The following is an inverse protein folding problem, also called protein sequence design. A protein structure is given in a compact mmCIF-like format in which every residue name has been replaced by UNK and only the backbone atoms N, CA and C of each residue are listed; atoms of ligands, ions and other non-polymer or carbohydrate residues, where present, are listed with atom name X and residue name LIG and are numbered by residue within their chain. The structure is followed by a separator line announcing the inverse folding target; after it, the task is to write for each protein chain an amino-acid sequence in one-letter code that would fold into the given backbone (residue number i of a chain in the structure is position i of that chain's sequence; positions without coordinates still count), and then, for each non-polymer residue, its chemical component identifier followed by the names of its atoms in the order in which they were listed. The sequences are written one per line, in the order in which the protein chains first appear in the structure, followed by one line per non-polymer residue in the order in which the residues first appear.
data_IF_812054984098
#
_entry.id   IF_812054984098
#
_cell.length_a   1.000
_cell.length_b   1.000
_cell.length_c   1.000
_cell.angle_alpha   90.00
_cell.angle_beta   90.00
_cell.angle_gamma   90.00
#
_symmetry.space_group_name_H-M   'P 1'
#
loop_
_entity.id
_entity.type
_entity.pdbx_description
1 polymer ?
#
# COMPACT_ATOMS: atom_id res chain seq x y z
N UNK A 1 -32.61 -45.05 -3.64
CA UNK A 1 -32.32 -43.39 -3.87
C UNK A 1 -31.16 -42.83 -2.83
N UNK A 2 -30.13 -42.74 -3.63
CA UNK A 2 -28.66 -41.84 -3.22
C UNK A 2 -28.13 -41.15 -4.51
N UNK A 3 -28.33 -40.35 -5.06
CA UNK A 3 -27.82 -39.20 -5.80
C UNK A 3 -28.81 -37.72 -5.66
N UNK A 4 -28.57 -36.85 -5.76
CA UNK A 4 -28.93 -35.13 -5.66
C UNK A 4 -28.05 -34.55 -4.46
N UNK A 5 -26.57 -34.53 -4.43
CA UNK A 5 -26.52 -33.43 -3.26
C UNK A 5 -25.18 -33.32 -3.44
N UNK A 6 -24.08 -33.51 -4.85
CA UNK A 6 -22.89 -33.03 -4.89
C UNK A 6 -23.14 -31.91 -6.18
N UNK A 7 -23.23 -30.69 -6.20
CA UNK A 7 -23.53 -30.03 -7.16
C UNK A 7 -23.78 -28.50 -6.53
N UNK A 8 -22.83 -28.37 -5.58
CA UNK A 8 -22.93 -26.52 -4.64
C UNK A 8 -21.62 -26.41 -4.39
N UNK A 9 -20.33 -27.09 -4.48
CA UNK A 9 -19.08 -27.33 -4.10
C UNK A 9 -18.57 -27.24 -5.38
N UNK A 10 -18.46 -26.62 -6.33
CA UNK A 10 -17.48 -26.94 -8.01
C UNK A 10 -17.55 -25.94 -8.59
N UNK A 11 -18.14 -24.18 -8.03
CA UNK A 11 -17.74 -22.85 -8.65
C UNK A 11 -16.48 -22.26 -7.78
N UNK A 12 -15.78 -23.04 -7.25
CA UNK A 12 -15.06 -22.04 -5.87
C UNK A 12 -13.42 -22.46 -6.29
N UNK A 13 -13.19 -23.00 -7.52
CA UNK A 13 -11.39 -23.23 -8.04
C UNK A 13 -11.33 -22.82 -9.22
N UNK A 14 -11.68 -21.72 -9.74
CA UNK A 14 -10.99 -20.83 -10.79
C UNK A 14 -10.75 -19.33 -10.57
N UNK A 15 -10.94 -19.02 -9.43
CA UNK A 15 -9.51 -17.83 -9.13
C UNK A 15 -8.60 -18.42 -9.21
N UNK A 16 -7.94 -18.54 -10.40
CA UNK A 16 -6.29 -18.89 -10.85
C UNK A 16 -6.11 -17.72 -10.45
N UNK A 17 -5.55 -17.18 -9.44
CA UNK A 17 -4.41 -16.12 -9.14
C UNK A 17 -3.52 -16.08 -10.48
N UNK A 18 -4.07 -15.22 -11.25
CA UNK A 18 -3.02 -14.13 -12.31
C UNK A 18 -1.38 -13.56 -10.94
N UNK A 19 -1.37 -15.02 -11.00
CA UNK A 19 0.23 -14.27 -10.87
C UNK A 19 0.63 -13.73 -12.25
N UNK A 20 1.15 -12.55 -12.17
CA UNK A 20 1.62 -12.02 -13.66
C UNK A 20 2.89 -12.78 -13.50
N UNK A 21 3.36 -14.02 -14.90
CA UNK A 21 4.31 -14.80 -14.51
C UNK A 21 5.14 -13.33 -15.36
N UNK A 22 6.08 -13.12 -14.53
CA UNK A 22 7.41 -12.20 -15.35
C UNK A 22 8.08 -13.66 -16.13
N UNK A 23 7.36 -13.20 -17.28
CA UNK A 23 8.27 -14.43 -18.64
C UNK A 23 9.44 -14.77 -18.40
N UNK A 24 9.74 -16.03 -17.99
CA UNK A 24 11.32 -16.49 -17.38
C UNK A 24 11.92 -15.78 -18.97
N UNK A 25 12.51 -15.01 -18.36
CA UNK A 25 14.07 -14.23 -19.23
C UNK A 25 13.62 -12.66 -19.52
N UNK A 26 12.23 -12.27 -18.96
CA UNK A 26 12.11 -10.92 -19.05
C UNK A 26 12.19 -9.81 -17.45
N UNK A 27 13.18 -8.88 -17.78
CA UNK A 27 13.70 -8.15 -16.79
C UNK A 27 12.28 -7.45 -16.20
N UNK A 28 11.86 -6.90 -15.49
CA UNK A 28 10.80 -6.13 -14.58
C UNK A 28 11.33 -4.89 -14.37
N UNK A 29 11.13 -3.89 -14.82
CA UNK A 29 11.65 -2.52 -14.42
C UNK A 29 10.71 -1.66 -14.18
N UNK A 30 10.92 -1.13 -12.68
CA UNK A 30 10.41 -0.40 -12.08
C UNK A 30 10.99 1.09 -11.95
N UNK A 31 10.12 2.17 -12.17
CA UNK A 31 10.62 3.38 -11.98
C UNK A 31 10.23 4.03 -10.92
N UNK A 32 11.04 4.37 -10.35
CA UNK A 32 10.85 5.31 -8.81
C UNK A 32 10.56 6.59 -9.02
N UNK A 33 9.94 7.32 -8.57
CA UNK A 33 9.56 8.53 -8.60
C UNK A 33 9.49 9.55 -7.29
N UNK A 34 10.56 9.79 -6.64
CA UNK A 34 10.54 10.21 -5.45
C UNK A 34 10.00 11.34 -5.38
N UNK A 35 8.77 12.16 -4.91
CA UNK A 35 7.62 13.50 -5.28
C UNK A 35 8.54 14.32 -4.76
N UNK A 36 8.49 15.34 -5.39
CA UNK A 36 8.76 16.43 -5.37
C UNK A 36 10.18 16.84 -5.38
N UNK A 37 11.44 17.99 -5.17
CA UNK A 37 12.33 18.21 -5.73
C UNK A 37 12.84 19.35 -6.23
N UNK A 38 14.37 20.05 -5.76
CA UNK A 38 14.88 20.79 -5.83
C UNK A 38 13.86 22.27 -5.46
N UNK A 39 13.29 23.23 -5.88
CA UNK A 39 12.74 24.34 -5.29
C UNK A 39 11.27 24.06 -4.89
N UNK A 40 10.70 22.54 -5.35
CA UNK A 40 9.49 21.83 -4.63
C UNK A 40 10.14 21.37 -3.27
N UNK A 41 9.60 22.06 -2.36
CA UNK A 41 10.36 21.19 -1.39
C UNK A 41 8.85 19.94 -0.69
N UNK A 42 7.84 19.28 -1.35
CA UNK A 42 6.33 18.93 -0.98
C UNK A 42 6.01 19.80 0.84
N UNK A 43 5.27 18.73 1.45
CA UNK A 43 5.04 18.87 2.99
C UNK A 43 6.49 19.91 3.89
N UNK A 44 6.23 20.13 4.77
CA UNK A 44 7.30 20.81 5.53
C UNK A 44 6.41 20.66 7.14
N UNK A 45 7.35 20.46 8.04
CA UNK A 45 7.05 20.91 9.44
C UNK A 45 8.55 20.81 10.08
N UNK A 46 8.19 21.85 11.37
CA UNK A 46 9.38 21.91 12.19
C UNK A 46 9.37 21.20 13.26
N UNK A 47 10.53 20.52 13.39
CA UNK A 47 10.80 19.60 14.32
C UNK A 47 11.88 19.97 15.46
N UNK A 48 11.89 19.80 16.51
CA UNK A 48 13.59 19.80 17.33
C UNK A 48 13.93 21.27 16.93
N UNK A 49 14.01 22.09 15.96
CA UNK A 49 14.07 23.19 16.13
C UNK A 49 15.07 23.04 14.30
N UNK A 50 14.29 22.22 13.47
CA UNK A 50 15.48 21.65 12.08
C UNK A 50 13.54 21.68 11.34
N UNK A 51 13.75 22.56 10.48
CA UNK A 51 12.41 22.15 9.33
C UNK A 51 12.73 20.66 8.38
N UNK A 52 11.80 19.83 8.64
CA UNK A 52 12.29 18.65 7.78
C UNK A 52 11.29 19.15 6.24
N UNK A 53 11.68 18.15 5.79
CA UNK A 53 11.37 18.65 4.15
C UNK A 53 11.00 17.14 3.47
N UNK A 54 9.95 16.88 2.87
CA UNK A 54 9.39 15.95 2.28
C UNK A 54 10.16 15.33 1.10
N UNK A 55 10.46 16.23 0.36
CA UNK A 55 11.28 16.01 -0.91
C UNK A 55 12.64 15.06 -0.75
N UNK A 56 13.19 15.44 0.91
CA UNK A 56 14.53 14.87 1.77
C UNK A 56 13.99 13.13 1.66
N UNK A 57 13.09 13.14 2.50
CA UNK A 57 12.60 12.11 2.66
C UNK A 57 12.32 11.17 1.39
N UNK A 58 11.45 11.57 0.75
CA UNK A 58 10.73 10.51 -0.30
C UNK A 58 12.28 10.59 -1.05
N UNK A 59 13.23 11.13 -1.18
CA UNK A 59 14.52 10.90 -1.75
C UNK A 59 15.33 9.70 -1.09
N UNK A 60 15.25 9.44 0.24
CA UNK A 60 16.00 8.89 0.97
C UNK A 60 15.09 7.37 0.62
N UNK A 61 13.89 7.24 1.17
CA UNK A 61 13.26 5.95 1.07
C UNK A 61 13.19 5.64 -0.57
N UNK A 62 13.28 5.94 -1.26
CA UNK A 62 13.72 5.90 -3.20
C UNK A 62 14.57 4.96 -3.42
N UNK A 63 16.10 5.56 -2.46
CA UNK A 63 17.29 4.96 -2.88
C UNK A 63 17.45 3.62 -2.02
N UNK A 64 17.18 4.17 -1.06
CA UNK A 64 16.86 2.62 -0.40
C UNK A 64 16.03 1.45 -0.50
N UNK A 65 15.01 1.60 -1.15
CA UNK A 65 13.83 0.90 -1.91
C UNK A 65 14.72 0.23 -3.21
N UNK A 66 15.11 1.08 -3.84
CA UNK A 66 16.12 0.94 -5.16
C UNK A 66 17.45 -0.21 -4.67
N UNK A 67 17.70 -0.08 -3.44
CA UNK A 67 19.07 -0.83 -3.22
C UNK A 67 18.24 -2.15 -2.97
N UNK A 68 16.92 -2.12 -1.90
CA UNK A 68 16.19 -3.59 -1.64
C UNK A 68 15.92 -4.27 -2.67
N UNK A 69 15.26 -3.31 -3.56
CA UNK A 69 14.61 -3.89 -5.11
C UNK A 69 15.81 -5.13 -5.91
N UNK A 70 16.87 -3.60 -5.94
CA UNK A 70 18.10 -4.25 -7.22
C UNK A 70 18.54 -5.81 -6.24
N UNK A 71 18.04 -6.38 -5.08
CA UNK A 71 18.64 -7.54 -4.52
C UNK A 71 17.80 -8.61 -4.81
N UNK A 72 16.59 -8.97 -5.60
CA UNK A 72 15.66 -9.58 -5.91
C UNK A 72 16.48 -9.67 -8.03
N UNK A 73 16.01 -10.95 -8.07
CA UNK A 73 16.29 -11.22 -9.50
C UNK A 73 15.31 -11.07 -10.51
N UNK A 74 16.25 -10.88 -11.13
CA UNK A 74 14.62 -9.98 -12.72
C UNK A 74 14.43 -8.90 -12.94
N UNK A 75 15.01 -8.13 -11.52
CA UNK A 75 14.56 -6.26 -11.49
C UNK A 75 15.79 -5.20 -12.00
N UNK A 76 15.26 -4.25 -12.83
CA UNK A 76 15.93 -3.01 -12.80
C UNK A 76 15.24 -2.12 -12.40
N UNK A 77 15.86 -1.12 -11.37
CA UNK A 77 15.17 0.30 -10.98
C UNK A 77 15.62 1.37 -11.39
N UNK A 78 14.51 1.92 -11.73
CA UNK A 78 14.95 3.38 -12.62
C UNK A 78 14.77 4.46 -11.81
N UNK A 79 14.98 5.64 -11.69
CA UNK A 79 14.92 7.02 -10.56
C UNK A 79 14.60 8.08 -11.57
N UNK A 80 13.30 8.83 -11.58
CA UNK A 80 12.80 10.31 -11.85
C UNK A 80 14.00 11.23 -11.59
N UNK A 81 14.34 10.95 -10.39
CA UNK A 81 15.55 11.62 -9.75
C UNK A 81 16.74 11.06 -9.06
N UNK A 82 17.76 11.03 -8.72
CA UNK A 82 18.65 10.81 -7.99
C UNK A 82 19.32 11.59 -6.70
N UNK A 83 18.79 12.99 -6.96
CA UNK A 83 19.56 13.77 -6.23
C UNK A 83 18.34 15.16 -6.04
N UNK A 84 18.73 15.99 -5.36
CA UNK A 84 17.67 17.48 -4.92
C UNK A 84 17.40 18.33 -6.35
N UNK A 85 17.26 17.65 -7.28
CA UNK A 85 16.95 18.69 -8.43
C UNK A 85 15.15 18.31 -8.80
N UNK A 86 14.52 20.06 -9.37
CA UNK A 86 13.75 19.76 -9.12
C UNK A 86 13.11 19.02 -10.83
N UNK A 87 12.22 18.17 -10.79
CA UNK A 87 11.58 17.37 -11.98
C UNK A 87 10.00 17.64 -12.33
N UNK A 88 9.73 18.22 -13.27
CA UNK A 88 8.14 18.41 -13.85
C UNK A 88 7.36 17.55 -13.56
N UNK A 89 6.30 17.62 -13.21
CA UNK A 89 5.38 16.09 -13.39
C UNK A 89 5.44 14.89 -15.06
N UNK A 90 5.60 16.38 -16.21
CA UNK A 90 5.58 15.45 -17.53
C UNK A 90 6.60 14.73 -17.50
N UNK A 91 8.12 15.44 -17.36
CA UNK A 91 9.38 14.40 -17.11
C UNK A 91 9.53 13.68 -16.01
N UNK A 92 8.45 13.59 -14.96
CA UNK A 92 8.39 12.56 -14.68
C UNK A 92 7.88 11.11 -15.32
N UNK A 93 6.75 11.56 -15.98
CA UNK A 93 6.15 10.35 -16.77
C UNK A 93 6.53 10.27 -18.59
N UNK A 94 7.16 11.05 -18.89
CA UNK A 94 8.02 10.91 -20.00
C UNK A 94 9.03 9.68 -20.39
N UNK A 95 10.06 9.65 -18.68
CA UNK A 95 10.75 8.83 -17.78
C UNK A 95 10.42 7.45 -18.56
N UNK A 96 9.11 7.48 -18.17
CA UNK A 96 8.45 5.80 -17.91
C UNK A 96 8.80 5.76 -19.31
N UNK A 97 8.22 5.92 -20.23
CA UNK A 97 8.15 5.70 -21.70
C UNK A 97 9.81 6.02 -21.80
N UNK A 98 10.17 6.72 -21.79
CA UNK A 98 11.95 6.59 -22.44
C UNK A 98 12.64 5.32 -21.68
N UNK A 99 12.68 4.85 -20.51
CA UNK A 99 12.91 4.16 -19.44
C UNK A 99 12.48 2.40 -20.32
N UNK A 100 11.11 2.44 -20.65
CA UNK A 100 10.34 1.12 -20.83
C UNK A 100 9.96 0.17 -19.58
N UNK A 101 9.52 1.19 -18.69
CA UNK A 101 8.93 0.62 -17.39
C UNK A 101 7.88 0.22 -17.59
N UNK A 102 8.11 -1.18 -16.79
CA UNK A 102 6.60 -1.89 -16.57
C UNK A 102 5.56 -1.24 -15.11
N UNK A 103 6.13 -0.61 -14.61
CA UNK A 103 5.57 0.06 -13.39
C UNK A 103 6.74 1.23 -12.57
N UNK A 104 4.92 1.92 -12.85
CA UNK A 104 5.73 3.64 -12.34
C UNK A 104 5.28 3.44 -10.66
N UNK A 105 6.52 3.88 -9.43
CA UNK A 105 5.58 4.13 -8.31
C UNK A 105 6.38 5.15 -7.23
N UNK A 106 5.54 6.11 -7.44
CA UNK A 106 6.13 7.56 -6.45
C UNK A 106 5.72 7.49 -5.15
N UNK A 107 7.08 8.14 -4.69
CA UNK A 107 7.15 7.97 -3.05
C UNK A 107 6.86 9.14 -2.56
N UNK A 108 5.79 9.33 -1.63
CA UNK A 108 5.47 10.64 -1.07
C UNK A 108 5.21 10.27 0.76
N UNK A 109 5.39 11.79 1.19
CA UNK A 109 4.78 11.45 3.16
C UNK A 109 3.61 12.58 3.10
N UNK A 110 2.90 12.48 3.38
CA UNK A 110 1.60 13.19 3.69
C UNK A 110 1.83 14.44 4.55
N UNK A 111 0.34 14.98 4.55
CA UNK A 111 0.91 16.15 5.64
C UNK A 111 -0.89 15.91 6.21
N UNK A 112 -1.42 16.74 7.21
CA UNK A 112 -2.58 17.17 7.50
C UNK A 112 -3.50 17.96 7.36
N UNK A 113 -4.49 17.44 6.15
CA UNK A 113 -4.97 18.70 4.96
C UNK A 113 -6.64 18.20 5.12
N UNK A 114 -7.22 19.05 4.54
CA UNK A 114 -8.57 19.14 4.20
C UNK A 114 -9.39 17.73 3.24
N UNK A 115 -8.81 17.23 2.49
CA UNK A 115 -9.12 16.12 2.18
C UNK A 115 -8.84 14.40 2.90
N UNK A 116 -7.72 14.46 3.66
CA UNK A 116 -8.52 12.76 4.29
C UNK A 116 -8.69 13.40 5.86
N UNK A 117 -9.78 12.35 6.06
CA UNK A 117 -10.38 12.54 7.71
C UNK A 117 -9.60 11.74 8.55
N UNK A 118 -8.10 11.78 8.42
CA UNK A 118 -6.89 11.05 9.26
C UNK A 118 -5.57 11.99 8.93
N UNK A 119 -4.88 12.05 10.09
CA UNK A 119 -3.58 12.73 10.16
C UNK A 119 -2.54 12.20 10.12
N UNK A 120 -2.37 10.57 10.10
CA UNK A 120 -1.30 9.76 10.41
C UNK A 120 -1.78 8.33 9.73
N UNK A 121 -0.11 7.56 9.30
CA UNK A 121 -0.26 6.68 8.77
C UNK A 121 -0.03 6.49 7.41
N UNK A 122 -0.43 5.02 6.85
CA UNK A 122 -0.13 4.69 5.01
C UNK A 122 -0.82 5.11 4.14
N UNK A 123 -1.26 5.70 3.09
CA UNK A 123 -1.93 5.31 2.33
C UNK A 123 -1.26 4.65 0.47
N UNK A 124 -2.37 3.82 -0.16
CA UNK A 124 -1.53 3.92 -1.09
C UNK A 124 -2.76 4.80 -2.56
N UNK A 125 -2.52 5.49 -3.37
CA UNK A 125 -3.37 6.18 -4.34
C UNK A 125 -3.19 5.07 -5.81
N UNK A 126 -4.84 5.20 -6.13
CA UNK A 126 -4.37 4.03 -7.56
C UNK A 126 -5.33 4.83 -8.37
N UNK A 127 -5.81 4.59 -9.56
CA UNK A 127 -6.58 4.90 -10.65
C UNK A 127 -8.34 4.74 -9.79
N UNK A 128 -8.99 5.43 -10.18
CA UNK A 128 -10.43 4.99 -10.28
C UNK A 128 -10.96 3.90 -11.29
N UNK A 129 -10.15 3.95 -11.83
CA UNK A 129 -10.62 2.74 -13.09
C UNK A 129 -11.75 2.71 -14.20
N UNK A 130 -12.30 4.19 -14.18
CA UNK A 130 -13.78 4.40 -15.01
C UNK A 130 -13.37 4.39 -16.25
N UNK A 131 -11.80 4.63 -16.88
CA UNK A 131 -10.83 4.63 -18.36
C UNK A 131 -10.28 3.18 -18.56
N UNK A 132 -9.72 2.36 -17.69
CA UNK A 132 -8.93 1.10 -17.77
C UNK A 132 -8.93 0.55 -16.28
N UNK A 133 -10.01 -0.03 -16.40
CA UNK A 133 -10.36 -0.94 -15.20
C UNK A 133 -9.48 -1.91 -14.70
N UNK A 134 -9.13 -2.69 -15.68
CA UNK A 134 -7.16 -3.48 -15.75
C UNK A 134 -6.35 -3.10 -14.74
N UNK A 135 -5.86 -1.65 -15.29
CA UNK A 135 -5.21 -1.13 -14.42
C UNK A 135 -5.37 -0.70 -12.95
N UNK A 136 -6.54 -0.31 -12.83
CA UNK A 136 -6.96 0.17 -11.54
C UNK A 136 -7.09 -1.21 -10.82
N UNK A 137 -7.55 -2.35 -11.00
CA UNK A 137 -7.03 -3.57 -10.22
C UNK A 137 -5.97 -3.92 -10.02
N UNK A 138 -5.16 -3.66 -11.53
CA UNK A 138 -3.58 -3.98 -11.05
C UNK A 138 -2.89 -2.81 -9.86
N UNK A 139 -3.06 -1.76 -9.83
CA UNK A 139 -2.43 -0.76 -8.88
C UNK A 139 -3.41 -0.72 -7.35
N UNK A 140 -4.58 -1.34 -7.60
CA UNK A 140 -4.88 -1.81 -5.93
C UNK A 140 -4.69 -2.50 -5.27
N UNK A 141 -4.16 -4.16 -6.25
CA UNK A 141 -3.61 -5.54 -5.62
C UNK A 141 -2.25 -5.01 -5.39
N UNK A 142 -0.74 -3.97 -6.02
CA UNK A 142 -0.12 -3.85 -5.71
C UNK A 142 0.16 -2.95 -4.88
N UNK A 143 -0.85 -1.67 -4.32
CA UNK A 143 -0.90 -0.86 -3.69
C UNK A 143 -1.41 -1.53 -2.04
N UNK A 144 -2.36 -2.91 -2.26
CA UNK A 144 -2.43 -3.00 -1.05
C UNK A 144 -1.50 -4.16 -0.34
N UNK A 145 -0.71 -4.97 -1.34
CA UNK A 145 0.61 -5.57 -0.53
C UNK A 145 1.81 -4.64 0.01
N UNK A 146 1.53 -3.42 -0.53
CA UNK A 146 2.76 -2.57 -0.49
C UNK A 146 2.10 -1.99 1.13
N UNK A 147 1.04 -1.77 1.27
CA UNK A 147 0.14 -1.30 2.72
C UNK A 147 0.02 -2.09 3.70
N UNK A 148 -0.19 -3.61 3.33
CA UNK A 148 -0.02 -4.95 4.43
C UNK A 148 1.42 -4.49 5.03
N UNK A 149 2.43 -4.69 4.32
CA UNK A 149 4.28 -4.87 4.78
C UNK A 149 4.02 -3.66 5.35
N UNK A 150 3.95 -1.98 5.14
CA UNK A 150 3.96 -0.70 5.59
C UNK A 150 3.25 -0.98 7.21
N UNK A 151 2.06 -1.45 6.77
CA UNK A 151 1.71 -1.58 8.21
C UNK A 151 1.84 -2.60 9.19
N UNK A 152 3.10 -3.56 9.04
CA UNK A 152 3.22 -4.67 9.64
C UNK A 152 5.09 -4.55 10.26
N UNK A 153 4.83 -2.90 9.76
CA UNK A 153 6.30 -2.45 10.48
C UNK A 153 6.33 -0.53 11.29
N UNK A 154 4.60 -1.03 11.27
CA UNK A 154 4.03 0.13 12.10
C UNK A 154 3.04 1.47 11.62
N UNK A 155 3.63 2.42 10.62
CA UNK A 155 2.01 3.07 10.14
C UNK A 155 0.82 2.19 10.54
N UNK A 156 0.00 3.12 10.76
CA UNK A 156 -1.56 2.53 10.35
C UNK A 156 -2.02 2.81 8.69
N UNK A 157 -2.53 1.49 8.80
CA UNK A 157 -2.81 1.31 7.06
C UNK A 157 -4.29 1.81 7.17
N UNK A 158 -4.32 3.11 6.56
CA UNK A 158 -5.68 3.71 6.08
C UNK A 158 -5.99 2.93 4.64
N UNK A 159 -5.49 2.85 3.68
CA UNK A 159 -5.51 2.09 3.13
C UNK A 159 -5.52 2.53 1.04
N UNK A 160 -6.88 2.31 0.48
CA UNK A 160 -6.70 2.84 -1.33
C UNK A 160 -7.50 4.43 -1.03
N UNK A 161 -6.56 4.67 -1.64
CA UNK A 161 -7.18 6.47 -2.02
C UNK A 161 -7.19 6.76 -3.24
N UNK A 162 -8.59 6.55 -4.27
CA UNK A 162 -8.62 6.89 -5.43
C UNK A 162 -9.82 8.73 -5.38
N UNK A 163 -8.92 9.33 -6.60
CA UNK A 163 -9.64 10.88 -7.04
C UNK A 163 -10.14 10.89 -8.55
N UNK A 164 -11.04 11.49 -9.14
CA UNK A 164 -11.12 12.23 -10.02
C UNK A 164 -11.15 13.43 -9.98
N UNK A 165 -10.60 14.44 -11.13
CA UNK A 165 -10.45 15.23 -11.06
C UNK A 165 -11.51 16.37 -11.21
N UNK A 166 -10.98 17.64 -10.51
CA UNK A 166 -11.99 18.65 -9.92
C UNK A 166 -12.35 19.67 -10.64
N UNK A 167 -11.46 19.67 -12.11
CA UNK A 167 -11.76 20.73 -12.86
C UNK A 167 -12.68 20.42 -14.61
N UNK A 168 -13.15 18.90 -13.79
CA UNK A 168 -13.65 18.60 -15.02
C UNK A 168 -12.61 18.01 -16.36
N UNK A 169 -11.23 17.71 -16.31
CA UNK A 169 -10.81 17.04 -17.40
C UNK A 169 -11.26 15.76 -17.16
N UNK A 170 -11.31 14.89 -18.45
CA UNK A 170 -11.99 13.90 -19.14
C UNK A 170 -11.01 13.39 -20.03
N UNK A 171 -10.97 11.44 -19.40
CA UNK A 171 -10.01 10.86 -20.85
C UNK A 171 -10.78 10.43 -21.87
N UNK A 172 -10.73 10.08 -22.68
CA UNK A 172 -10.95 9.80 -24.26
C UNK A 172 -12.50 9.14 -24.22
N UNK A 173 -12.39 8.29 -23.43
CA UNK A 173 -14.02 7.55 -22.97
C UNK A 173 -14.94 8.78 -22.27
N UNK A 174 -14.56 10.21 -22.22
CA UNK A 174 -15.56 11.20 -21.69
C UNK A 174 -15.47 11.22 -20.20
N UNK A 175 -15.31 9.90 -19.70
CA UNK A 175 -15.37 9.81 -17.94
C UNK A 175 -14.70 10.78 -17.33
N UNK A 176 -14.71 10.90 -15.46
CA UNK A 176 -13.48 11.95 -15.51
C UNK A 176 -12.06 11.53 -15.32
N UNK A 177 -11.49 12.31 -15.54
CA UNK A 177 -9.86 11.45 -15.61
C UNK A 177 -9.32 11.54 -13.99
N UNK A 178 -8.80 10.79 -14.04
CA UNK A 178 -7.68 10.54 -12.83
C UNK A 178 -6.67 11.53 -11.93
N UNK A 179 -7.27 12.36 -10.55
CA UNK A 179 -7.14 13.49 -10.73
C UNK A 179 -5.06 13.40 -11.01
N UNK A 180 -4.85 12.63 -9.88
CA UNK A 180 -3.36 12.71 -9.99
C UNK A 180 -2.48 12.61 -11.35
N UNK A 181 -1.54 13.33 -11.55
CA UNK A 181 -1.22 13.67 -12.87
C UNK A 181 -0.33 12.16 -13.19
N UNK A 182 0.17 11.48 -12.66
CA UNK A 182 1.42 10.18 -13.18
C UNK A 182 0.03 9.22 -12.92
N UNK A 183 -0.60 9.39 -12.26
CA UNK A 183 -1.84 7.78 -12.02
C UNK A 183 -2.63 8.06 -13.35
N UNK A 184 -3.20 9.64 -13.79
CA UNK A 184 -3.60 10.01 -15.11
C UNK A 184 -3.00 9.15 -16.47
N UNK A 185 -1.46 9.65 -16.26
CA UNK A 185 -0.56 9.47 -17.48
C UNK A 185 -0.31 7.66 -17.30
N UNK A 186 -0.22 7.54 -16.42
CA UNK A 186 -0.06 5.81 -16.76
C UNK A 186 -1.56 5.38 -17.27
N UNK A 187 -2.16 5.33 -16.61
CA UNK A 187 -3.50 5.14 -17.55
C UNK A 187 -3.54 5.45 -18.89
N UNK A 188 -2.85 6.78 -19.39
CA UNK A 188 -3.01 7.27 -20.84
C UNK A 188 -2.24 6.46 -21.42
N UNK A 189 -0.81 5.81 -20.98
CA UNK A 189 0.24 5.30 -21.19
C UNK A 189 0.38 3.78 -21.47
N UNK A 190 -1.06 3.53 -21.05
CA UNK A 190 -1.35 2.09 -20.73
C UNK A 190 0.09 1.07 -19.75
N UNK A 191 0.07 1.82 -18.55
CA UNK A 191 1.30 1.30 -17.18
C UNK A 191 0.56 1.51 -15.79
N UNK A 192 0.65 0.75 -15.35
CA UNK A 192 0.25 0.67 -13.61
C UNK A 192 1.01 1.94 -13.40
N UNK A 193 0.41 2.79 -12.29
CA UNK A 193 0.95 4.29 -11.61
C UNK A 193 0.02 4.17 -10.38
N UNK A 194 0.89 4.17 -9.32
CA UNK A 194 0.83 4.24 -7.95
C UNK A 194 1.33 5.37 -7.18
N UNK A 195 0.86 5.76 -6.03
CA UNK A 195 1.22 6.95 -5.06
C UNK A 195 1.71 6.65 -3.75
N UNK A 196 2.68 6.17 -3.21
CA UNK A 196 2.72 5.64 -1.45
C UNK A 196 2.71 6.68 -0.88
N UNK A 197 2.15 6.76 -0.21
CA UNK A 197 2.33 7.70 0.88
C UNK A 197 2.31 7.14 2.29
N UNK A 198 3.69 7.42 2.77
CA UNK A 198 4.31 6.61 3.46
C UNK A 198 3.81 7.18 5.07
N UNK A 199 3.57 8.11 5.98
CA UNK A 199 3.59 8.46 6.99
C UNK A 199 2.77 9.67 6.81
N UNK A 200 2.90 10.69 7.80
CA UNK A 200 2.45 12.12 7.85
C UNK A 200 4.01 12.80 8.34
N UNK A 201 4.17 13.99 8.01
CA UNK A 201 5.51 14.61 8.28
C UNK A 201 5.58 15.60 9.32
N UNK A 202 4.10 16.01 9.46
CA UNK A 202 3.62 16.78 10.40
C UNK A 202 2.65 16.56 12.03
N UNK A 203 3.00 15.11 11.63
CA UNK A 203 2.51 13.86 12.42
C UNK A 203 3.47 13.48 13.46
N UNK A 204 3.24 14.04 14.98
CA UNK A 204 4.60 13.68 15.87
C UNK A 204 4.99 12.39 16.06
N UNK A 205 4.12 11.30 16.10
CA UNK A 205 4.16 9.49 16.18
C UNK A 205 4.84 9.30 14.96
N UNK A 206 4.25 9.62 14.00
CA UNK A 206 5.03 9.23 12.43
C UNK A 206 6.30 9.81 12.19
N UNK A 207 6.21 11.14 12.61
CA UNK A 207 8.04 11.72 12.10
C UNK A 207 8.73 11.10 13.05
N UNK A 208 8.61 10.96 14.22
CA UNK A 208 9.29 10.25 15.58
C UNK A 208 9.63 8.60 15.10
N UNK A 209 8.84 7.68 14.64
CA UNK A 209 9.16 6.52 14.35
C UNK A 209 9.14 6.23 12.98
N UNK A 210 8.72 6.76 12.21
CA UNK A 210 9.10 6.01 11.11
C UNK A 210 9.77 7.36 10.19
N UNK A 211 10.24 8.72 9.88
CA UNK A 211 10.33 9.25 8.91
C UNK A 211 11.96 9.70 9.80
N UNK A 212 12.17 9.91 10.95
CA UNK A 212 13.25 11.11 11.49
C UNK A 212 14.71 10.18 11.51
N UNK A 213 14.94 8.84 11.18
CA UNK A 213 15.82 8.36 10.85
C UNK A 213 16.39 8.03 9.51
N UNK A 214 17.52 7.39 9.22
CA UNK A 214 17.99 6.86 8.22
C UNK A 214 17.42 5.04 8.70
N UNK A 215 17.18 4.81 9.53
CA UNK A 215 17.31 3.42 10.00
C UNK A 215 15.45 3.06 10.12
N UNK A 216 14.75 4.25 10.35
CA UNK A 216 13.40 4.39 9.80
C UNK A 216 12.80 4.27 8.79
N UNK A 217 13.37 5.39 7.73
CA UNK A 217 13.19 5.06 6.47
C UNK A 217 13.85 3.93 5.78
N UNK A 218 15.20 2.92 5.71
CA UNK A 218 15.06 1.88 5.35
C UNK A 218 14.08 0.99 5.15
N UNK A 219 13.88 1.28 6.68
CA UNK A 219 12.45 -0.03 7.38
C UNK A 219 10.84 0.20 6.21
N UNK A 220 11.10 1.52 5.92
CA UNK A 220 9.75 1.86 5.29
C UNK A 220 9.96 0.69 3.74
N UNK A 221 11.37 1.64 3.52
CA UNK A 221 11.58 0.75 1.76
C UNK A 221 11.88 -0.62 1.88
N UNK A 222 12.19 -1.34 2.81
CA UNK A 222 12.20 -2.82 3.18
C UNK A 222 10.79 -3.24 2.77
N UNK A 223 9.81 -2.47 3.49
CA UNK A 223 8.29 -2.93 3.71
C UNK A 223 7.64 -2.82 1.95
N UNK A 224 8.00 -1.77 1.77
CA UNK A 224 7.81 -1.33 -0.12
C UNK A 224 8.48 -2.75 -0.44
N UNK A 225 9.28 -3.00 -0.60
CA UNK A 225 10.23 -3.83 -1.47
C UNK A 225 9.88 -5.03 -1.29
N UNK A 226 9.35 -5.63 -0.14
CA UNK A 226 8.59 -6.86 0.23
C UNK A 226 7.15 -6.98 -0.81
N UNK A 227 6.43 -5.73 -0.65
CA UNK A 227 4.98 -5.57 -1.25
C UNK A 227 5.20 -5.65 -2.25
N UNK A 228 6.01 -5.69 -3.28
CA UNK A 228 6.52 -4.91 -4.67
C UNK A 228 6.75 -6.48 -5.15
N UNK A 229 7.43 -7.27 -4.15
CA UNK A 229 8.03 -8.32 -4.45
C UNK A 229 7.27 -9.54 -4.81
N UNK A 230 6.31 -9.32 -3.39
CA UNK A 230 5.10 -10.02 -3.49
C UNK A 230 4.38 -10.19 -4.53
N UNK A 231 3.94 -9.02 -5.04
CA UNK A 231 2.95 -8.71 -5.59
C UNK A 231 3.28 -9.81 -7.46
N UNK A 232 4.68 -9.07 -7.59
CA UNK A 232 5.32 -9.98 -8.78
C UNK A 232 6.19 -11.02 -8.92
N UNK A 233 5.80 -11.59 -7.63
CA UNK A 233 6.16 -12.84 -7.46
C UNK A 233 8.16 -13.08 -7.88
N UNK A 234 8.87 -12.21 -7.03
CA UNK A 234 10.00 -11.85 -7.32
C UNK A 234 10.85 -13.18 -6.23
N UNK A 235 11.81 -13.04 -7.07
CA UNK A 235 12.48 -14.32 -5.93
C UNK A 235 13.86 -13.33 -5.38
N UNK A 236 14.32 -13.31 -4.46
CA UNK A 236 15.22 -12.39 -3.50
C UNK A 236 15.97 -13.28 -3.83
N UNK A 237 17.69 -12.85 -4.07
CA UNK A 237 19.08 -13.73 -4.79
C UNK A 237 19.70 -14.43 -3.55
N UNK A 238 19.90 -15.35 -3.78
CA UNK A 238 20.15 -16.58 -2.67
C UNK A 238 18.93 -16.85 -1.56
N UNK A 239 17.96 -16.43 -1.81
CA UNK A 239 16.63 -16.51 -0.37
C UNK A 239 15.25 -17.50 -1.46
N UNK A 240 14.90 -18.09 -0.66
CA UNK A 240 13.15 -18.72 -1.16
C UNK A 240 12.43 -17.96 -1.47
N UNK A 241 11.70 -17.72 -2.44
CA UNK A 241 10.15 -17.21 -3.32
C UNK A 241 9.38 -17.09 -1.80
N UNK A 242 9.18 -15.62 -2.05
CA UNK A 242 8.21 -15.28 -1.00
C UNK A 242 6.81 -15.89 -1.61
N UNK A 243 5.94 -16.47 -0.76
CA UNK A 243 4.64 -17.34 -0.92
C UNK A 243 3.63 -15.97 -1.09
N UNK A 244 2.58 -15.69 -1.84
CA UNK A 244 1.76 -14.91 -2.22
C UNK A 244 0.38 -14.39 -1.43
N UNK A 245 0.22 -13.52 -0.68
CA UNK A 245 -0.99 -13.57 0.09
C UNK A 245 -1.94 -14.03 -0.32
N UNK A 246 -2.76 -15.50 0.30
CA UNK A 246 -3.85 -15.90 -0.06
C UNK A 246 -4.72 -15.98 0.24
N UNK A 247 -5.13 -14.68 1.45
CA UNK A 247 -6.34 -14.15 1.92
C UNK A 247 -6.50 -13.03 1.84
N UNK A 248 -7.69 -12.42 1.16
CA UNK A 248 -8.74 -11.60 0.72
C UNK A 248 -9.27 -11.16 1.80
N UNK A 249 -9.68 -9.86 2.16
CA UNK A 249 -10.27 -8.99 2.74
C UNK A 249 -11.38 -7.97 2.31
N UNK A 250 -12.16 -7.79 2.40
CA UNK A 250 -12.83 -6.35 1.63
C UNK A 250 -12.50 -4.98 2.96
N UNK A 251 -12.04 -4.52 2.21
CA UNK A 251 -11.64 -3.30 3.20
C UNK A 251 -12.46 -1.87 2.34
N UNK A 252 -13.23 -1.30 3.44
CA UNK A 252 -13.25 0.24 2.55
C UNK A 252 -13.27 1.30 2.94
N UNK A 253 -12.31 2.30 2.40
CA UNK A 253 -12.23 3.53 2.50
C UNK A 253 -12.70 4.78 2.18
N UNK A 254 -12.78 5.56 3.15
CA UNK A 254 -13.99 7.00 2.84
C UNK A 254 -12.67 7.52 2.09
N UNK A 255 -13.15 8.19 1.00
CA UNK A 255 -12.65 9.24 0.11
C UNK A 255 -13.98 10.38 0.35
N UNK A 256 -13.00 11.54 1.01
CA UNK A 256 -13.59 12.75 0.55
C UNK A 256 -13.11 13.34 -0.17
N UNK A 257 -13.52 13.97 -1.49
CA UNK A 257 -13.42 15.10 -2.63
C UNK A 257 -13.27 16.23 -1.42
N UNK A 258 -13.03 17.15 -2.68
CA UNK A 258 -12.74 18.40 -2.25
C UNK A 258 -13.91 19.38 -1.31
N UNK A 259 -15.24 18.73 -2.16
CA UNK A 259 -16.84 18.84 -1.35
C UNK A 259 -17.26 18.60 -0.38
N UNK A 260 -16.21 17.60 0.35
CA UNK A 260 -16.14 16.56 1.18
C UNK A 260 -17.57 15.65 1.14
N UNK A 261 -17.65 15.51 0.04
CA UNK A 261 -19.03 14.18 -0.53
C UNK A 261 -18.31 13.35 -0.12
N UNK A 262 -18.43 12.34 0.66
CA UNK A 262 -17.72 10.96 1.20
C UNK A 262 -18.50 10.38 0.01
N UNK A 263 -17.16 9.82 -0.84
CA UNK A 263 -17.39 8.59 -1.84
C UNK A 263 -16.67 7.44 -0.79
N UNK A 264 -17.41 6.32 -0.46
CA UNK A 264 -16.87 5.05 0.03
C UNK A 264 -16.22 4.17 -1.06
N UNK A 265 -15.09 4.20 -1.02
CA UNK A 265 -14.46 2.87 -2.14
C UNK A 265 -14.02 1.99 -1.04
N UNK A 266 -14.65 0.40 -1.83
CA UNK A 266 -14.47 -0.62 -1.14
C UNK A 266 -13.60 -1.49 -2.54
N UNK A 267 -12.22 -2.04 -1.95
CA UNK A 267 -11.37 -2.59 -2.20
C UNK A 267 -11.18 -4.08 -1.81
N UNK A 268 -10.17 -4.69 -2.21
CA UNK A 268 -9.84 -6.33 -2.00
C UNK A 268 -8.54 -6.09 -1.28
N UNK A 269 -7.93 -6.26 -0.10
CA UNK A 269 -6.96 -6.12 0.42
C UNK A 269 -6.23 -7.43 0.92
N UNK A 270 -4.95 -8.01 0.66
CA UNK A 270 -4.24 -9.14 0.96
C UNK A 270 -3.64 -8.77 2.25
N UNK A 271 -3.90 -10.59 3.11
CA UNK A 271 -3.39 -10.28 4.31
C UNK A 271 -2.74 -11.65 4.96
N UNK A 272 -1.50 -11.57 5.83
CA UNK A 272 -0.84 -12.92 6.15
C UNK A 272 -2.01 -13.30 7.24
N UNK A 273 -2.49 -15.36 6.71
CA UNK A 273 -3.14 -16.23 7.79
C UNK A 273 -2.23 -15.84 9.27
N UNK A 274 -2.96 -15.60 10.87
CA UNK A 274 -2.46 -15.33 11.39
C UNK A 274 -2.12 -16.97 11.74
N UNK A 275 -0.84 -17.08 11.56
CA UNK A 275 0.13 -18.43 11.44
C UNK A 275 0.44 -18.29 13.35
N UNK A 276 0.08 -19.01 14.20
CA UNK A 276 -0.32 -19.47 15.83
C UNK A 276 1.72 -19.16 16.12
N UNK A 277 2.48 -17.88 15.95
CA UNK A 277 3.79 -17.50 16.27
C UNK A 277 4.12 -16.32 16.87
N UNK A 278 2.96 -15.77 17.16
CA UNK A 278 2.69 -14.29 17.82
C UNK A 278 2.34 -14.79 19.22
N UNK A 279 2.19 -15.56 19.73
CA UNK A 279 1.41 -16.43 21.18
C UNK A 279 2.51 -16.30 22.42
N UNK A 280 3.59 -16.63 22.05
CA UNK A 280 4.64 -16.67 23.08
C UNK A 280 5.29 -15.56 23.78
N UNK A 281 4.28 -14.56 23.81
CA UNK A 281 4.93 -13.20 24.46
C UNK A 281 4.13 -12.55 25.35
N UNK A 282 3.98 -13.28 26.65
CA UNK A 282 4.27 -12.66 27.91
C UNK A 282 3.23 -11.82 28.50
N UNK A 283 1.83 -12.20 28.49
CA UNK A 283 1.10 -11.76 29.82
C UNK A 283 0.41 -12.21 30.37
N UNK A 284 0.75 -12.50 31.58
CA UNK A 284 0.23 -13.03 32.90
C UNK A 284 -1.13 -12.94 33.27
N UNK A 285 -1.81 -13.03 32.40
CA UNK A 285 -2.97 -12.47 33.37
C UNK A 285 -3.58 -13.20 34.53
N UNK A 286 -3.00 -13.66 35.37
CA UNK A 286 -3.26 -14.23 36.79
C UNK A 286 -4.53 -12.94 37.10
N UNK A 287 -5.58 -13.03 36.67
CA UNK A 287 -6.74 -12.34 37.18
C UNK A 287 -8.06 -12.15 36.77
N UNK A 288 -8.45 -13.19 36.11
CA UNK A 288 -9.66 -13.72 35.64
C UNK A 288 -10.01 -15.11 35.87
N UNK A 289 -9.49 -15.71 36.67
CA UNK A 289 -9.97 -17.02 37.70
C UNK A 289 -10.66 -16.72 39.04
N UNK A 290 -10.98 -15.44 38.68
CA UNK A 290 -12.22 -15.51 40.38
C UNK A 290 -13.20 -15.01 39.92
N UNK A 291 -13.53 -14.92 38.68
CA UNK A 291 -15.36 -14.22 38.60
C UNK A 291 -16.38 -15.98 37.82
N UNK A 292 -15.28 -16.58 36.79
CA UNK A 292 -15.82 -17.73 36.45
C UNK A 292 -16.38 -18.76 37.49
N UNK A 293 -15.72 -19.01 38.71
CA UNK A 293 -15.68 -19.88 39.62
C UNK A 293 -17.51 -19.46 41.02
N UNK A 294 -17.43 -18.05 40.57
CA UNK A 294 -18.43 -17.60 41.56
C UNK A 294 -20.07 -17.98 40.45
N UNK A 295 -19.89 -17.71 39.48
CA UNK A 295 -21.18 -17.99 38.29
C UNK A 295 -21.70 -19.10 38.58
N UNK A 296 -20.84 -20.64 38.43
CA UNK A 296 -20.89 -22.16 38.37
C UNK A 296 -21.13 -22.46 39.76
N UNK A 297 -21.00 -21.80 40.78
CA UNK A 297 -21.83 -22.53 42.04
C UNK A 297 -23.22 -21.72 42.63
N UNK A 298 -23.90 -20.87 41.67
CA UNK A 298 -24.93 -20.42 41.56
C UNK A 298 -26.01 -21.01 40.77
N UNK A 299 -25.57 -21.77 39.75
CA UNK A 299 -26.53 -22.49 38.65
C UNK A 299 -26.69 -24.06 39.15
N UNK A 300 -25.66 -24.47 40.15
CA UNK A 300 -26.45 -25.86 40.52
C UNK A 300 -27.29 -25.77 41.41
N UNK A 301 -27.54 -24.55 41.90
CA UNK A 301 -28.83 -24.41 43.69
C UNK A 301 -29.72 -24.09 42.80
N UNK A 302 -30.14 -24.45 41.65
CA UNK A 302 -31.62 -23.58 41.18
C UNK A 302 -32.52 -24.90 40.11
N UNK A 303 -31.16 -26.28 40.05
CA UNK A 303 -32.53 -27.22 39.12
C UNK A 303 -31.98 -28.60 39.85
N UNK A 304 -31.61 -28.34 41.49
CA UNK A 304 -31.55 -29.93 42.23
C UNK A 304 -32.45 -29.63 43.75
N UNK A 305 -34.11 -29.76 43.43
CA UNK A 305 -35.00 -29.95 44.53
C UNK A 305 -35.57 -31.02 44.72
N UNK A 306 -35.05 -31.81 45.62
CA UNK A 306 -36.18 -32.96 45.92
C UNK A 306 -37.07 -33.85 44.97
#
# INVERSE_FOLDING_TARGET
MKQRIIYMQMCFLLCLMLIHPVSAGQKLVIELDPGHGGYDGGATAEWFGDTVYEKKLNLAIAKYLKEELESYEGVEVKMTRTDDTYVSLDARTDKVEKDEADVMISLHNNASGAISDYDNGCTVLTSHGRYKEKLAQEGMKLGSQILEELSSVGPENQGILQRTSETGTTYKNGELADYYHIIKKGVEGDYTAIIVEHAFVDHGVDYKQYLRTDGALKRLAVADAKGIARYYGLHKKGESAMEPLVNVKEKITLVSNSNRTGSQISYETFYKTESDADTEGGYSGEQEKGIFSTLKSLWKRFLGGN
#
